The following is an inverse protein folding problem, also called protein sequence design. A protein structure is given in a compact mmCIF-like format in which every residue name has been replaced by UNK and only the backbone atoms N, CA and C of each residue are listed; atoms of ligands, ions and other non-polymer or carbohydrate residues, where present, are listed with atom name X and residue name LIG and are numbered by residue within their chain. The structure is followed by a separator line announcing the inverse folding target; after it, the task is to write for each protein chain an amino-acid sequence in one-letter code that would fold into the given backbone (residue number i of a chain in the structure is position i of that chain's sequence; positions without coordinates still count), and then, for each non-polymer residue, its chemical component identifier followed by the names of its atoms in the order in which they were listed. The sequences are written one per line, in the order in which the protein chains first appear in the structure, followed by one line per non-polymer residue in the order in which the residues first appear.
data_IF_883643418506
#
_entry.id   IF_883643418506
#
_cell.length_a   1.000
_cell.length_b   1.000
_cell.length_c   1.000
_cell.angle_alpha   90.00
_cell.angle_beta   90.00
_cell.angle_gamma   90.00
#
_symmetry.space_group_name_H-M   'P 1'
#
loop_
_entity.id
_entity.type
_entity.pdbx_description
1 polymer ?
#
# COMPACT_ATOMS: atom_id res chain seq x y z
N UNK A 1 7.79 5.92 33.77
CA UNK A 1 7.78 6.56 32.71
C UNK A 1 7.10 5.14 31.63
N UNK A 2 5.84 4.89 31.35
CA UNK A 2 6.34 4.40 30.15
C UNK A 2 6.65 4.85 28.90
N UNK A 3 7.31 4.16 28.45
CA UNK A 3 7.96 4.87 26.97
C UNK A 3 6.94 4.49 26.27
N UNK A 4 5.99 5.80 25.47
CA UNK A 4 4.77 5.83 25.31
C UNK A 4 5.29 5.43 23.86
N UNK A 5 5.38 3.98 23.26
CA UNK A 5 5.88 3.73 22.15
C UNK A 5 5.14 3.81 20.76
N UNK A 6 5.40 4.49 19.79
CA UNK A 6 4.94 5.50 18.57
C UNK A 6 3.99 4.30 17.93
N UNK A 7 2.63 4.05 17.82
CA UNK A 7 2.18 3.07 16.80
C UNK A 7 1.40 3.34 15.60
N UNK A 8 2.13 2.17 14.70
CA UNK A 8 1.64 2.44 13.69
C UNK A 8 1.16 1.32 12.94
N UNK A 9 -0.62 1.35 12.34
CA UNK A 9 -0.97 0.33 12.19
C UNK A 9 -0.57 0.33 10.20
N UNK A 10 -0.01 -1.06 9.88
CA UNK A 10 0.09 -1.53 8.50
C UNK A 10 -1.49 -2.06 7.91
N UNK A 11 -1.72 -1.71 7.23
CA UNK A 11 -3.29 -1.66 6.87
C UNK A 11 -3.29 -2.53 5.16
N UNK A 12 -2.51 -4.07 5.05
CA UNK A 12 -2.46 -4.47 3.48
C UNK A 12 -4.42 -4.70 3.40
N UNK A 13 -4.54 -4.23 1.94
CA UNK A 13 -5.68 -4.25 0.91
C UNK A 13 -5.15 -4.77 -0.43
N UNK A 14 -5.99 -5.57 -0.76
CA UNK A 14 -5.45 -6.51 -1.97
C UNK A 14 -5.23 -7.95 -2.20
N UNK A 15 -5.19 -8.19 -3.26
CA UNK A 15 -4.82 -9.93 -3.29
C UNK A 15 -3.17 -10.26 -3.29
N UNK A 16 -3.09 -11.06 -2.56
CA UNK A 16 -1.56 -11.61 -2.35
C UNK A 16 -0.98 -12.15 -3.47
N UNK A 17 0.07 -11.84 -3.90
CA UNK A 17 0.22 -12.56 -4.71
C UNK A 17 2.31 -12.44 -4.29
N UNK A 18 2.69 -11.56 -3.61
CA UNK A 18 4.24 -11.91 -3.68
C UNK A 18 4.37 -12.28 -1.87
N UNK A 19 4.06 -13.49 -0.96
CA UNK A 19 4.53 -13.58 0.34
C UNK A 19 6.02 -13.59 1.01
N UNK A 20 6.97 -14.37 0.14
CA UNK A 20 8.40 -14.14 0.99
C UNK A 20 8.73 -12.52 0.85
N UNK A 21 8.10 -11.69 0.01
CA UNK A 21 8.63 -10.37 0.68
C UNK A 21 8.05 -9.72 1.97
N UNK A 22 6.67 -10.00 1.94
CA UNK A 22 6.11 -9.28 3.27
C UNK A 22 6.80 -10.45 4.30
N UNK A 23 6.64 -11.74 4.13
CA UNK A 23 7.74 -12.22 5.50
C UNK A 23 8.33 -11.92 5.71
N UNK A 24 9.94 -11.30 5.04
CA UNK A 24 10.93 -10.65 5.36
C UNK A 24 10.79 -9.59 5.72
N UNK A 25 10.46 -8.26 5.23
CA UNK A 25 10.19 -7.25 5.36
C UNK A 25 9.66 -6.57 6.46
N UNK A 26 7.97 -7.90 6.82
CA UNK A 26 7.68 -7.12 7.92
C UNK A 26 8.40 -7.99 9.32
N UNK A 27 8.25 -9.11 8.90
CA UNK A 27 8.80 -10.01 10.14
C UNK A 27 9.52 -9.15 11.33
N UNK A 28 10.47 -8.64 11.46
CA UNK A 28 11.27 -8.23 11.86
C UNK A 28 11.20 -6.67 12.17
N UNK A 29 10.08 -6.12 11.66
CA UNK A 29 9.97 -4.81 12.09
C UNK A 29 10.19 -4.08 13.47
N UNK A 30 9.31 -5.27 14.49
CA UNK A 30 9.10 -4.69 15.91
C UNK A 30 10.29 -4.72 16.48
N UNK A 31 11.39 -5.88 16.19
CA UNK A 31 13.03 -5.65 16.43
C UNK A 31 14.01 -4.54 16.08
N UNK A 32 13.83 -4.71 14.52
CA UNK A 32 14.42 -3.38 14.08
C UNK A 32 14.31 -1.99 14.55
N UNK A 33 12.91 -1.52 15.01
CA UNK A 33 12.80 -0.06 15.71
C UNK A 33 11.89 -0.41 16.71
N UNK A 34 12.91 -0.79 17.85
CA UNK A 34 11.95 -0.83 19.20
C UNK A 34 10.98 0.26 19.70
N UNK A 35 11.56 1.74 19.60
CA UNK A 35 10.51 2.78 19.38
C UNK A 35 9.17 2.96 19.19
N UNK A 36 9.12 2.02 17.99
CA UNK A 36 7.85 1.80 17.10
C UNK A 36 7.33 0.40 17.59
N UNK A 37 5.55 0.80 17.66
CA UNK A 37 4.62 -0.56 17.63
C UNK A 37 3.97 -0.84 16.18
N UNK A 38 4.72 -2.02 15.54
CA UNK A 38 3.45 -1.63 14.28
C UNK A 38 2.64 -3.20 14.46
N UNK A 39 1.58 -2.78 14.32
CA UNK A 39 0.27 -4.09 14.04
C UNK A 39 0.17 -4.11 12.47
N UNK A 40 0.02 -5.11 12.27
CA UNK A 40 -1.28 -5.57 11.44
C UNK A 40 -2.33 -5.91 10.90
N UNK A 41 -2.83 -5.67 9.45
CA UNK A 41 -4.00 -5.72 9.37
C UNK A 41 -4.13 -6.11 7.98
N UNK A 42 -5.52 -7.37 7.34
CA UNK A 42 -5.21 -8.34 6.56
C UNK A 42 -6.69 -7.74 5.47
N UNK A 43 -7.29 -7.32 4.95
CA UNK A 43 -8.15 -7.42 3.83
C UNK A 43 -8.05 -7.84 2.31
N UNK A 44 -8.21 -9.44 2.35
CA UNK A 44 -7.45 -10.13 0.95
C UNK A 44 -8.92 -10.97 0.30
N UNK A 45 -8.86 -11.22 -0.85
CA UNK A 45 -9.58 -12.25 -1.22
C UNK A 45 -8.76 -14.11 -0.79
N UNK A 46 -9.91 -14.79 -0.04
CA UNK A 46 -9.49 -16.53 0.06
C UNK A 46 -9.18 -16.86 -0.84
N UNK A 47 -7.32 -16.68 -1.11
CA UNK A 47 -6.82 -17.43 -2.13
C UNK A 47 -5.42 -18.11 -1.33
N UNK A 48 -5.15 -19.22 -2.20
CA UNK A 48 -3.85 -20.37 -1.98
C UNK A 48 -3.05 -19.44 -1.55
N UNK A 49 -2.54 -18.68 -2.06
CA UNK A 49 -1.01 -17.44 -1.67
C UNK A 49 -1.30 -17.12 0.03
N UNK A 50 -1.97 -16.87 0.61
CA UNK A 50 -2.24 -16.12 1.68
C UNK A 50 -2.29 -17.06 2.86
N UNK A 51 -2.08 -18.44 2.72
CA UNK A 51 -1.85 -19.38 3.21
C UNK A 51 -0.62 -19.83 4.04
N UNK A 52 0.44 -18.87 2.69
CA UNK A 52 2.12 -18.61 2.75
C UNK A 52 2.59 -17.40 3.67
N UNK A 53 1.68 -16.68 4.34
CA UNK A 53 1.71 -15.15 4.79
C UNK A 53 2.25 -15.63 6.39
N UNK A 54 3.15 -15.64 6.73
CA UNK A 54 3.78 -15.92 8.11
C UNK A 54 3.50 -14.48 9.04
N UNK A 55 3.38 -13.60 8.46
CA UNK A 55 3.37 -12.19 9.44
C UNK A 55 1.67 -12.42 10.41
N UNK A 56 2.03 -11.71 11.45
CA UNK A 56 0.80 -12.40 12.37
C UNK A 56 0.00 -11.12 12.34
N UNK A 57 -0.97 -10.83 12.04
CA UNK A 57 -1.93 -9.88 11.65
C UNK A 57 -3.06 -9.94 13.23
N UNK A 58 -3.47 -8.66 13.72
CA UNK A 58 -4.03 -8.02 14.95
C UNK A 58 -5.45 -8.85 14.20
N UNK A 59 -6.26 -8.73 12.69
CA UNK A 59 -7.18 -8.79 12.36
C UNK A 59 -6.58 -9.46 11.30
N UNK A 60 -7.88 -9.92 10.94
CA UNK A 60 -8.09 -10.41 9.38
C UNK A 60 -9.32 -10.70 8.74
N UNK A 61 -9.50 -10.30 7.28
CA UNK A 61 -10.90 -10.91 6.98
C UNK A 61 -10.64 -10.93 5.47
N UNK A 62 -10.43 -12.60 4.77
CA UNK A 62 -10.62 -12.82 4.34
C UNK A 62 -12.55 -13.40 3.01
N UNK A 63 -12.43 -12.83 1.94
CA UNK A 63 -13.55 -12.81 0.94
C UNK A 63 -13.84 -13.76 0.04
N UNK A 64 -14.68 -14.56 -0.26
CA UNK A 64 -14.88 -15.04 -1.16
C UNK A 64 -14.77 -14.20 -2.19
N UNK A 65 -14.23 -14.16 -3.21
CA UNK A 65 -14.15 -13.36 -4.45
C UNK A 65 -15.64 -13.24 -5.25
N UNK A 66 -15.74 -14.55 -5.44
CA UNK A 66 -16.77 -14.85 -6.88
C UNK A 66 -18.31 -14.75 -5.77
N UNK A 67 -18.47 -14.65 -4.59
CA UNK A 67 -19.86 -14.26 -3.82
C UNK A 67 -20.12 -13.17 -3.67
N UNK A 68 -18.77 -12.14 -3.45
CA UNK A 68 -19.26 -10.86 -3.33
C UNK A 68 -18.91 -10.01 -4.46
N UNK A 69 -18.53 -10.28 -5.49
CA UNK A 69 -18.66 -9.81 -6.84
C UNK A 69 -19.65 -9.91 -7.65
N UNK A 70 -20.59 -11.11 -8.01
CA UNK A 70 -21.42 -11.60 -8.96
C UNK A 70 -22.05 -10.22 -9.21
N UNK A 71 -22.52 -8.94 -8.66
CA UNK A 71 -23.07 -8.13 -8.98
C UNK A 71 -22.50 -7.40 -8.78
N UNK A 72 -21.09 -7.06 -9.43
CA UNK A 72 -20.72 -5.82 -9.68
C UNK A 72 -20.39 -5.18 -10.89
N UNK A 73 -20.48 -4.04 -11.24
CA UNK A 73 -20.37 -4.04 -12.98
C UNK A 73 -18.89 -2.85 -13.09
N UNK A 74 -18.12 -2.49 -12.29
CA UNK A 74 -17.31 -1.79 -12.39
C UNK A 74 -15.56 -2.52 -12.18
N UNK A 75 -15.79 -3.79 -11.98
CA UNK A 75 -14.54 -4.99 -12.12
C UNK A 75 -13.50 -4.56 -10.91
N UNK A 76 -12.18 -4.12 -11.08
CA UNK A 76 -10.91 -4.43 -10.20
C UNK A 76 -11.04 -3.40 -9.27
N UNK A 77 -11.73 -1.87 -9.82
CA UNK A 77 -11.83 -1.20 -9.19
C UNK A 77 -12.45 -1.22 -7.67
N UNK A 78 -13.55 -1.28 -8.40
CA UNK A 78 -14.66 -1.81 -7.32
C UNK A 78 -13.89 -2.89 -6.10
N UNK A 79 -13.11 -4.01 -6.45
CA UNK A 79 -12.62 -4.55 -5.63
C UNK A 79 -11.86 -4.21 -4.55
N UNK A 80 -10.76 -2.96 -5.42
CA UNK A 80 -9.75 -2.19 -4.45
C UNK A 80 -10.50 -1.54 -3.32
N UNK A 81 -11.29 -1.00 -3.54
CA UNK A 81 -11.98 -0.04 -2.94
C UNK A 81 -12.97 -0.58 -2.00
N UNK A 82 -13.11 -1.81 -2.25
CA UNK A 82 -13.96 -2.84 -1.00
C UNK A 82 -12.44 -3.40 -0.20
N UNK A 83 -12.21 -3.90 -0.42
CA UNK A 83 -10.83 -4.23 0.16
C UNK A 83 -10.08 -3.15 1.39
N UNK A 84 -10.07 -2.00 0.57
CA UNK A 84 -9.62 -0.67 0.91
C UNK A 84 -10.47 -0.66 2.57
N UNK A 85 -11.68 -0.30 2.49
CA UNK A 85 -12.58 -0.25 3.18
C UNK A 85 -12.66 -1.27 4.69
N UNK A 86 -12.94 -2.34 4.12
CA UNK A 86 -12.65 -3.61 4.86
C UNK A 86 -11.08 -3.43 5.91
N UNK A 87 -9.96 -3.31 4.76
CA UNK A 87 -8.98 -2.99 6.12
C UNK A 87 -8.77 -2.14 7.16
N UNK A 88 -9.59 -0.73 6.42
CA UNK A 88 -9.43 0.58 7.64
C UNK A 88 -10.44 0.02 8.62
N UNK A 89 -11.71 -0.86 8.35
CA UNK A 89 -12.48 -1.13 9.68
C UNK A 89 -12.02 -2.19 10.66
N UNK A 90 -11.13 -2.75 10.09
CA UNK A 90 -10.06 -3.87 11.01
C UNK A 90 -9.26 -3.32 11.84
N UNK A 91 -9.09 -2.10 11.32
CA UNK A 91 -8.13 -1.31 12.27
C UNK A 91 -8.61 -0.62 13.10
N UNK A 92 -9.85 -0.24 13.05
CA UNK A 92 -11.21 0.79 13.79
C UNK A 92 -11.92 -0.63 15.07
N UNK A 93 -11.85 -0.88 14.60
CA UNK A 93 -13.09 -2.52 15.15
C UNK A 93 -11.48 -2.68 16.12
N UNK A 94 -10.10 -2.84 15.86
CA UNK A 94 -8.95 -3.08 17.07
C UNK A 94 -8.82 -2.11 17.88
N UNK A 95 -8.77 -0.85 17.64
CA UNK A 95 -8.81 0.42 18.20
C UNK A 95 -9.90 0.72 19.45
N UNK A 96 -10.79 0.56 18.69
CA UNK A 96 -12.11 0.23 19.94
C UNK A 96 -12.06 -0.87 21.09
N UNK A 97 -11.54 -2.18 20.50
CA UNK A 97 -11.50 -3.20 21.73
C UNK A 97 -10.40 -3.02 22.17
N UNK A 98 -9.44 -1.91 22.31
CA UNK A 98 -7.94 -2.20 22.96
C UNK A 98 -8.14 -0.64 23.45
N UNK A 99 -9.07 0.44 23.57
CA UNK A 99 -9.10 1.90 23.64
C UNK A 99 -8.12 2.34 23.17
N UNK A 100 -7.86 2.35 22.31
CA UNK A 100 -6.30 3.65 21.98
C UNK A 100 -6.96 4.14 20.01
N UNK A 101 -5.94 4.96 19.60
CA UNK A 101 -5.97 5.66 18.33
C UNK A 101 -4.24 5.18 18.03
N UNK A 102 -3.78 4.40 16.61
CA UNK A 102 -2.90 4.56 15.63
C UNK A 102 -2.53 6.09 15.72
N UNK A 103 -1.13 6.43 16.36
CA UNK A 103 -0.64 7.60 15.94
C UNK A 103 -0.96 7.73 14.06
N UNK A 104 -0.34 6.59 13.46
CA UNK A 104 -0.26 6.10 11.83
C UNK A 104 -0.68 5.24 11.38
N UNK A 105 -1.41 5.45 10.34
CA UNK A 105 -1.91 4.31 9.69
C UNK A 105 -1.08 4.31 7.68
N UNK A 106 -0.85 2.96 7.81
CA UNK A 106 -0.35 3.05 6.20
C UNK A 106 -1.23 1.92 5.64
N UNK A 107 -1.50 2.53 4.81
CA UNK A 107 -2.65 1.58 3.92
C UNK A 107 -1.38 1.39 2.82
N UNK A 108 -1.69 -0.08 2.37
CA UNK A 108 -0.86 -0.88 1.37
C UNK A 108 -1.23 -1.85 1.07
N UNK A 109 0.12 -2.41 -0.74
CA UNK A 109 -0.84 -3.44 -1.21
C UNK A 109 0.32 -4.66 -0.67
N UNK A 110 -0.41 -5.76 -0.85
CA UNK A 110 0.44 -6.87 -0.29
C UNK A 110 1.06 -7.17 -1.52
N UNK A 111 1.58 -7.14 -2.26
CA UNK A 111 2.61 -7.23 -3.75
C UNK A 111 3.10 -5.54 -3.65
N UNK A 112 3.22 -4.67 -2.85
CA UNK A 112 4.48 -3.68 -2.56
C UNK A 112 5.29 -4.08 -1.80
N UNK A 113 6.41 -3.89 -1.78
CA UNK A 113 7.68 -3.72 -0.35
C UNK A 113 7.98 -2.04 -0.57
N UNK A 114 8.92 -1.93 0.76
CA UNK A 114 9.71 -1.08 0.56
C UNK A 114 10.29 -0.82 1.50
N UNK A 115 10.96 0.42 1.23
CA UNK A 115 12.10 0.86 1.74
C UNK A 115 11.68 1.24 3.45
N UNK A 116 11.57 0.70 4.62
CA UNK A 116 11.63 0.97 5.73
C UNK A 116 12.45 2.20 6.77
N UNK A 117 13.68 1.92 6.10
CA UNK A 117 14.37 3.11 6.59
C UNK A 117 14.42 4.66 6.30
N UNK A 118 13.53 4.50 4.90
CA UNK A 118 13.23 6.03 4.70
C UNK A 118 12.09 6.24 5.21
N UNK A 119 10.57 5.13 5.41
CA UNK A 119 9.52 5.11 5.75
C UNK A 119 9.88 5.80 7.31
N UNK A 120 10.63 5.25 8.19
CA UNK A 120 10.71 5.65 9.62
C UNK A 120 11.33 7.00 9.14
N UNK A 121 12.14 7.75 9.08
CA UNK A 121 12.82 8.99 8.75
C UNK A 121 11.84 9.54 7.83
N UNK A 122 10.91 9.68 7.11
CA UNK A 122 9.63 10.31 7.07
C UNK A 122 8.25 10.76 7.76
N UNK A 123 7.94 9.76 8.71
CA UNK A 123 7.56 9.64 10.13
C UNK A 123 8.25 10.36 10.93
N UNK A 124 9.23 10.90 11.08
CA UNK A 124 10.16 11.48 11.86
C UNK A 124 9.66 13.31 11.34
N UNK A 125 9.61 13.52 9.83
CA UNK A 125 9.41 14.60 9.17
C UNK A 125 7.93 15.10 9.38
N UNK A 126 7.06 14.11 9.12
CA UNK A 126 5.79 14.38 9.70
C UNK A 126 4.99 14.28 10.54
N UNK A 127 5.54 14.36 12.14
CA UNK A 127 4.75 14.30 13.56
C UNK A 127 4.22 15.01 13.63
N UNK A 128 4.35 16.27 12.80
CA UNK A 128 3.87 17.42 13.39
C UNK A 128 2.00 17.16 12.69
N UNK A 129 1.91 16.34 11.63
CA UNK A 129 0.58 16.66 10.56
C UNK A 129 -0.18 14.75 11.40
N UNK A 130 0.67 13.99 12.31
CA UNK A 130 -0.42 13.01 12.68
C UNK A 130 -1.81 13.30 13.35
N UNK A 131 -2.11 14.31 14.01
CA UNK A 131 -3.17 14.79 14.44
C UNK A 131 -4.34 15.63 13.54
N UNK A 132 -3.40 15.62 12.64
CA UNK A 132 -4.76 17.02 11.16
C UNK A 132 -5.51 15.30 10.70
N UNK A 133 -6.79 15.89 10.87
CA UNK A 133 -7.78 15.23 10.50
C UNK A 133 -7.92 14.62 8.73
N UNK A 134 -7.78 15.51 7.71
CA UNK A 134 -7.84 14.93 6.90
C UNK A 134 -6.37 15.00 5.91
N UNK A 135 -5.46 14.71 6.75
CA UNK A 135 -4.15 14.47 6.28
C UNK A 135 -3.91 13.17 5.48
N UNK A 136 -3.10 13.07 4.08
CA UNK A 136 -2.70 11.83 3.54
C UNK A 136 -1.43 12.54 2.82
N UNK A 137 -0.27 11.74 3.10
CA UNK A 137 0.91 11.30 2.50
C UNK A 137 0.97 10.32 1.38
N UNK A 138 1.14 10.62 0.31
CA UNK A 138 1.11 10.32 -0.80
C UNK A 138 2.46 9.71 -1.71
N UNK A 139 2.83 8.93 -2.18
CA UNK A 139 4.24 8.56 -2.53
C UNK A 139 4.16 8.90 -3.89
N UNK A 140 3.30 9.25 -4.84
CA UNK A 140 3.46 9.88 -5.97
C UNK A 140 3.40 11.49 -6.25
N UNK A 141 4.36 11.99 -7.01
CA UNK A 141 4.44 13.31 -7.91
C UNK A 141 3.37 13.56 -8.53
N UNK A 142 2.15 14.35 -8.27
CA UNK A 142 1.39 14.87 -9.18
C UNK A 142 1.50 15.05 -10.99
N UNK A 143 0.81 14.05 -11.32
CA UNK A 143 1.11 14.08 -12.76
C UNK A 143 -0.18 14.79 -14.11
N UNK A 144 -0.29 15.70 -14.61
CA UNK A 144 -1.23 16.34 -15.56
C UNK A 144 -0.74 14.73 -16.90
N UNK A 145 -2.08 14.40 -16.89
CA UNK A 145 -1.85 13.37 -18.82
C UNK A 145 -2.59 14.28 -19.73
N UNK A 146 -1.76 13.40 -20.72
CA UNK A 146 -1.86 13.97 -22.15
C UNK A 146 -3.96 15.06 -22.62
N UNK A 147 -4.57 14.70 -21.18
CA UNK A 147 -6.18 15.37 -21.60
C UNK A 147 -6.34 16.77 -20.28
N UNK A 148 -5.25 17.17 -19.26
CA UNK A 148 -5.39 17.26 -18.51
C UNK A 148 -5.80 17.03 -17.42
N UNK A 149 -6.24 15.84 -17.42
CA UNK A 149 -6.43 15.17 -15.77
C UNK A 149 -5.41 15.16 -14.85
N UNK A 150 -5.79 15.73 -13.88
CA UNK A 150 -4.92 15.55 -12.44
C UNK A 150 -4.78 14.01 -11.58
N UNK A 151 -3.90 13.11 -11.93
CA UNK A 151 -3.25 12.31 -11.03
C UNK A 151 -3.02 12.72 -9.85
N UNK A 152 -3.39 12.77 -8.35
CA UNK A 152 -2.34 12.61 -7.54
C UNK A 152 -1.73 12.03 -6.74
N UNK A 153 -2.50 10.67 -6.87
CA UNK A 153 -1.36 9.45 -5.96
C UNK A 153 -1.86 8.42 -7.06
N UNK A 154 -0.87 7.20 -7.20
CA UNK A 154 -1.30 5.84 -7.05
C UNK A 154 -1.58 4.97 -6.12
N UNK A 155 -2.05 3.94 -6.41
CA UNK A 155 -3.15 3.14 -5.24
C UNK A 155 -2.06 2.65 -4.54
N UNK A 156 -0.49 2.64 -4.58
CA UNK A 156 0.64 1.91 -4.04
C UNK A 156 0.60 1.94 -2.22
N UNK A 157 0.63 2.97 -2.19
CA UNK A 157 0.37 3.08 -0.69
C UNK A 157 0.24 4.66 -0.26
N UNK A 158 -0.65 4.91 1.20
CA UNK A 158 -1.06 5.98 2.02
C UNK A 158 -0.71 5.92 3.02
N UNK A 159 0.15 7.20 3.67
CA UNK A 159 0.46 7.10 4.98
C UNK A 159 -0.93 8.86 5.77
N UNK A 160 -1.63 8.05 6.75
CA UNK A 160 -2.98 8.47 6.68
C UNK A 160 -2.27 8.88 8.62
N UNK A 161 -2.99 10.14 9.26
CA UNK A 161 -3.55 10.00 10.70
C UNK A 161 -3.83 8.71 10.59
N UNK A 162 -4.47 8.41 12.11
CA UNK A 162 -5.86 7.38 12.57
C UNK A 162 -7.21 7.89 11.98
N UNK A 163 -7.64 9.23 12.47
CA UNK A 163 -9.01 9.95 11.87
C UNK A 163 -9.76 10.11 10.68
N UNK A 164 -8.38 10.44 9.72
CA UNK A 164 -8.09 10.23 8.50
C UNK A 164 -7.83 9.08 7.56
N UNK A 165 -7.51 8.05 8.38
CA UNK A 165 -7.68 6.75 7.84
C UNK A 165 -9.25 6.46 7.84
N UNK A 166 -9.60 6.64 8.98
CA UNK A 166 -11.12 6.51 9.10
C UNK A 166 -11.98 6.85 7.98
N UNK A 167 -11.70 8.29 7.64
CA UNK A 167 -12.90 8.85 6.66
C UNK A 167 -12.76 8.43 4.98
N UNK A 168 -11.31 8.34 5.26
CA UNK A 168 -10.91 7.58 3.76
C UNK A 168 -11.38 6.14 3.45
N UNK A 169 -11.74 5.18 4.57
CA UNK A 169 -11.80 3.98 4.79
C UNK A 169 -13.92 4.02 4.30
N UNK A 170 -14.22 4.92 4.07
CA UNK A 170 -15.99 4.94 3.43
C UNK A 170 -15.59 5.56 1.78
N UNK A 171 -14.44 5.05 1.41
CA UNK A 171 -14.44 5.25 0.21
C UNK A 171 -14.95 4.20 -1.03
N UNK A 172 -15.52 2.85 -0.46
CA UNK A 172 -16.59 2.13 -1.15
C UNK A 172 -17.83 2.43 -0.93
N UNK A 173 -18.25 3.43 0.09
CA UNK A 173 -19.74 3.18 0.16
C UNK A 173 -19.61 4.82 -0.47
N UNK A 174 -18.68 5.23 -0.71
CA UNK A 174 -18.83 6.89 -0.86
C UNK A 174 -18.92 6.55 -2.74
N UNK A 175 -18.96 5.69 -3.45
CA UNK A 175 -18.70 5.69 -4.57
C UNK A 175 -19.70 4.63 -5.23
N UNK A 176 -19.92 3.79 -4.91
CA UNK A 176 -20.96 2.53 -5.14
C UNK A 176 -21.61 2.08 -4.36
N UNK A 177 -21.58 2.23 -3.21
CA UNK A 177 -23.14 2.19 -2.40
C UNK A 177 -24.45 3.22 -3.05
N UNK A 178 -23.15 4.71 -2.85
CA UNK A 178 -24.10 6.00 -2.98
C UNK A 178 -23.89 6.38 -4.77
N UNK A 179 -23.88 4.87 -5.37
CA UNK A 179 -24.05 5.00 -7.18
C UNK A 179 -23.49 6.14 -7.78
N UNK A 180 -22.30 6.86 -6.46
CA UNK A 180 -21.75 8.19 -7.45
C UNK A 180 -20.41 7.51 -8.35
N UNK A 181 -20.17 7.09 -8.30
CA UNK A 181 -19.45 6.53 -9.52
C UNK A 181 -19.67 6.60 -10.90
N UNK A 182 -21.10 6.78 -11.40
CA UNK A 182 -21.75 7.06 -12.62
C UNK A 182 -21.30 8.23 -12.91
N UNK A 183 -20.89 9.14 -11.75
CA UNK A 183 -21.01 10.56 -12.77
C UNK A 183 -19.30 10.43 -12.59
N UNK A 184 -18.97 10.11 -11.41
CA UNK A 184 -17.00 10.15 -11.77
C UNK A 184 -16.58 9.62 -13.33
N UNK A 185 -17.38 8.66 -13.39
CA UNK A 185 -16.77 8.01 -15.15
C UNK A 185 -17.16 9.06 -16.23
N UNK A 186 -18.46 9.98 -15.95
CA UNK A 186 -18.38 10.98 -16.43
C UNK A 186 -17.67 11.71 -16.68
N UNK A 187 -17.68 11.75 -15.74
CA UNK A 187 -16.51 13.31 -15.55
C UNK A 187 -14.63 12.86 -15.85
N UNK A 188 -14.24 11.76 -15.34
CA UNK A 188 -12.92 11.16 -15.92
C UNK A 188 -12.23 10.62 -16.98
N UNK A 189 -13.39 9.74 -17.57
CA UNK A 189 -13.30 9.19 -18.98
C UNK A 189 -12.52 8.18 -18.80
N UNK A 190 -11.82 7.52 -17.20
CA UNK A 190 -11.02 6.47 -16.78
C UNK A 190 -11.24 5.77 -15.66
N UNK A 191 -11.24 4.63 -15.58
CA UNK A 191 -11.65 3.76 -14.92
C UNK A 191 -9.65 3.56 -13.81
N UNK A 192 -9.53 3.13 -12.72
CA UNK A 192 -8.50 3.02 -11.98
C UNK A 192 -8.43 3.64 -10.64
N UNK A 193 -7.89 2.96 -9.77
CA UNK A 193 -7.38 2.85 -8.54
C UNK A 193 -6.86 4.06 -8.18
N UNK A 194 -5.78 4.70 -8.87
CA UNK A 194 -5.56 6.20 -8.92
C UNK A 194 -6.37 7.11 -8.53
N UNK A 195 -7.46 7.04 -9.70
CA UNK A 195 -8.37 8.40 -10.17
C UNK A 195 -9.20 8.67 -8.62
N UNK A 196 -9.71 7.16 -8.34
CA UNK A 196 -11.22 7.51 -7.32
C UNK A 196 -10.30 7.42 -5.99
N UNK A 197 -9.47 7.29 -5.87
CA UNK A 197 -8.69 7.93 -4.31
C UNK A 197 -8.27 9.47 -4.64
N UNK A 198 -7.86 9.75 -5.85
CA UNK A 198 -7.57 11.33 -5.92
C UNK A 198 -8.55 12.05 -6.12
N UNK A 199 -9.45 12.04 -6.56
CA UNK A 199 -11.09 12.00 -6.36
C UNK A 199 -11.74 12.13 -5.12
N UNK A 200 -11.19 10.90 -4.34
CA UNK A 200 -12.29 11.40 -3.20
C UNK A 200 -10.95 11.97 -1.81
N UNK A 201 -9.62 12.59 -2.29
CA UNK A 201 -8.92 13.05 -1.71
C UNK A 201 -9.13 15.03 -1.71
N UNK A 202 -9.50 15.07 -3.04
CA UNK A 202 -10.21 16.77 -3.91
C UNK A 202 -11.58 16.60 -3.16
N UNK A 203 -11.97 15.57 -3.15
CA UNK A 203 -13.86 16.05 -2.72
C UNK A 203 -13.97 16.32 -1.10
N UNK A 204 -13.34 15.69 -0.53
CA UNK A 204 -13.54 15.37 0.59
C UNK A 204 -12.34 16.56 1.54
N UNK A 205 -11.57 17.46 0.49
CA UNK A 205 -10.41 18.45 0.91
C UNK A 205 -9.31 18.05 2.05
N UNK A 206 -8.66 17.06 1.33
CA UNK A 206 -7.30 16.31 2.06
C UNK A 206 -6.37 17.40 2.16
N UNK A 207 -5.73 17.09 3.19
CA UNK A 207 -4.21 18.15 2.94
C UNK A 207 -3.45 16.67 2.31
N UNK A 208 -2.87 16.80 1.14
CA UNK A 208 -1.90 15.98 0.44
C UNK A 208 -0.59 16.66 0.54
N UNK A 209 0.08 15.68 1.32
CA UNK A 209 1.48 15.59 1.82
C UNK A 209 2.36 14.56 0.42
N UNK A 210 3.22 15.22 -0.48
CA UNK A 210 3.93 14.09 -1.36
C UNK A 210 5.36 13.61 -0.71
N UNK A 211 5.68 12.47 -0.46
CA UNK A 211 6.89 12.25 0.32
C UNK A 211 7.55 11.04 -0.63
N UNK A 212 8.67 10.84 -0.73
CA UNK A 212 9.48 9.67 -1.23
C UNK A 212 9.29 8.49 -0.21
N UNK A 213 9.26 7.47 -1.13
CA UNK A 213 9.10 6.18 -0.62
C UNK A 213 9.89 5.10 -1.42
N UNK A 214 11.12 4.75 -1.48
CA UNK A 214 10.97 3.50 -2.50
C UNK A 214 9.91 2.56 -2.05
N UNK A 215 9.79 2.29 -3.51
CA UNK A 215 8.78 0.84 -3.87
C UNK A 215 9.05 -0.26 -4.36
N UNK A 216 8.74 -1.29 -4.31
CA UNK A 216 8.62 -2.37 -5.49
C UNK A 216 7.36 -2.82 -5.13
N UNK A 217 6.83 -3.02 -6.83
CA UNK A 217 5.77 -3.75 -7.03
C UNK A 217 6.27 -5.22 -7.51
N UNK A 218 6.18 -6.29 -6.70
CA UNK A 218 6.14 -7.27 -7.27
C UNK A 218 4.73 -8.49 -8.29
N UNK A 219 4.98 -9.18 -9.17
CA UNK A 219 3.81 -9.53 -9.79
C UNK A 219 4.12 -10.55 -10.09
N UNK A 220 4.22 -12.06 -9.99
CA UNK A 220 4.83 -13.32 -10.25
C UNK A 220 4.91 -13.55 -12.19
N UNK A 221 3.95 -12.18 -13.04
CA UNK A 221 3.87 -12.92 -13.82
C UNK A 221 4.41 -11.58 -15.11
N UNK A 222 4.97 -10.71 -14.56
CA UNK A 222 5.56 -9.33 -14.87
C UNK A 222 7.47 -9.61 -15.11
N UNK A 223 7.44 -9.39 -16.50
CA UNK A 223 8.79 -8.53 -16.84
C UNK A 223 9.53 -7.79 -15.43
N UNK A 224 10.72 -7.90 -15.18
CA UNK A 224 11.85 -7.29 -13.91
C UNK A 224 11.58 -5.62 -14.38
N UNK A 225 11.79 -5.73 -15.91
CA UNK A 225 12.07 -4.59 -16.50
C UNK A 225 10.88 -3.65 -16.23
N UNK A 226 9.10 -3.60 -16.07
CA UNK A 226 8.48 -2.64 -15.49
C UNK A 226 8.73 -2.60 -13.96
N UNK A 227 9.25 -3.35 -13.40
CA UNK A 227 9.03 -3.15 -12.02
C UNK A 227 10.40 -2.45 -11.42
N UNK A 228 11.74 -2.58 -12.01
CA UNK A 228 12.74 -1.82 -11.81
C UNK A 228 12.64 -0.17 -12.33
N UNK A 229 11.99 0.18 -13.00
CA UNK A 229 11.97 1.53 -13.49
C UNK A 229 11.70 2.31 -12.96
N UNK A 230 11.26 1.82 -11.71
CA UNK A 230 10.48 2.71 -10.71
C UNK A 230 11.29 3.07 -9.45
N UNK A 231 12.94 2.05 -9.13
CA UNK A 231 13.19 1.57 -8.71
C UNK A 231 14.85 2.22 -8.37
N UNK A 232 15.24 3.15 -7.42
CA UNK A 232 17.08 3.83 -7.35
C UNK A 232 17.71 2.88 -6.31
N UNK A 233 16.86 2.37 -5.22
CA UNK A 233 17.07 1.50 -4.44
C UNK A 233 17.94 0.17 -4.40
N UNK A 234 19.15 0.08 -4.21
CA UNK A 234 19.75 -1.31 -4.59
C UNK A 234 19.76 -2.01 -3.70
N UNK A 235 18.85 -1.77 -2.39
CA UNK A 235 18.68 -3.25 -1.46
C UNK A 235 17.08 -3.81 -1.93
N UNK A 236 16.44 -3.09 -2.13
CA UNK A 236 15.34 -3.39 -2.69
C UNK A 236 15.27 -3.97 -3.98
N UNK A 237 16.33 -4.10 -4.93
CA UNK A 237 16.47 -4.48 -5.89
C UNK A 237 17.22 -5.98 -5.72
N UNK A 238 18.20 -6.07 -5.18
CA UNK A 238 19.21 -7.13 -4.28
C UNK A 238 18.27 -8.08 -3.59
N UNK A 239 17.22 -7.58 -2.85
CA UNK A 239 15.97 -8.53 -2.10
C UNK A 239 15.16 -9.10 -2.89
N UNK A 240 14.96 -8.36 -3.91
CA UNK A 240 13.93 -8.72 -4.92
C UNK A 240 14.71 -10.39 -5.97
N UNK A 241 16.26 -10.10 -6.35
CA UNK A 241 16.84 -10.56 -7.47
C UNK A 241 16.85 -12.18 -5.93
N UNK A 242 17.36 -11.56 -5.33
CA UNK A 242 17.91 -13.21 -4.04
C UNK A 242 16.36 -13.59 -3.73
N UNK A 243 15.20 -13.19 -3.55
CA UNK A 243 13.94 -13.60 -3.06
C UNK A 243 12.89 -14.09 -4.41
N UNK A 244 13.07 -14.08 -5.19
CA UNK A 244 12.38 -14.18 -6.28
C UNK A 244 12.50 -15.56 -6.73
N UNK A 245 13.42 -16.24 -6.94
CA UNK A 245 13.70 -17.75 -7.04
C UNK A 245 14.19 -17.56 -8.48
N UNK A 246 13.90 -16.24 -8.97
CA UNK A 246 13.77 -16.60 -10.31
C UNK A 246 15.07 -15.54 -11.15
N UNK A 247 15.54 -14.78 -10.45
CA UNK A 247 16.92 -13.77 -10.89
C UNK A 247 17.82 -13.95 -10.24
N UNK A 248 18.85 -14.01 -10.74
CA UNK A 248 20.31 -14.09 -10.05
C UNK A 248 20.98 -13.15 -10.21
N UNK A 249 21.79 -12.47 -9.10
CA UNK A 249 22.54 -11.51 -9.00
C UNK A 249 23.89 -11.70 -9.67
N UNK A 250 24.09 -10.88 -10.94
CA UNK A 250 25.50 -11.62 -11.85
C UNK A 250 26.84 -11.03 -11.09
N UNK A 251 26.59 -9.39 -11.03
CA UNK A 251 27.34 -8.04 -10.35
C UNK A 251 26.68 -7.31 -9.69
N UNK A 252 27.42 -6.37 -8.93
CA UNK A 252 26.36 -5.79 -7.69
C UNK A 252 25.65 -4.57 -9.16
N UNK A 253 25.42 -4.65 -10.49
CA UNK A 253 24.55 -3.82 -10.79
C UNK A 253 23.65 -4.46 -12.03
N UNK A 254 23.95 -6.06 -11.77
CA UNK A 254 23.27 -6.53 -12.79
C UNK A 254 22.61 -7.84 -12.42
N UNK A 255 21.54 -8.17 -12.56
CA UNK A 255 20.43 -9.26 -12.30
C UNK A 255 20.02 -10.33 -13.76
N UNK A 256 20.30 -11.48 -13.58
CA UNK A 256 19.90 -11.93 -14.87
C UNK A 256 18.75 -13.27 -14.03
N UNK A 257 17.59 -13.47 -15.52
CA UNK A 257 16.81 -14.57 -15.55
C UNK A 257 16.43 -14.48 -16.98
N UNK A 258 16.19 -16.32 -17.24
CA UNK A 258 15.74 -16.95 -18.45
C UNK A 258 16.68 -15.99 -20.06
N UNK A 259 18.13 -16.10 -19.71
CA UNK A 259 19.17 -15.13 -20.16
C UNK A 259 18.42 -13.76 -20.58
N UNK A 260 17.63 -13.18 -20.04
CA UNK A 260 17.48 -11.54 -19.90
C UNK A 260 18.48 -11.10 -19.25
N UNK A 261 19.53 -10.08 -19.14
CA UNK A 261 20.08 -9.21 -18.09
C UNK A 261 19.66 -7.80 -17.83
N UNK A 262 19.45 -7.03 -16.62
CA UNK A 262 19.41 -6.11 -16.08
C UNK A 262 20.10 -5.56 -15.59
N UNK A 263 20.72 -4.30 -16.00
CA UNK A 263 21.49 -3.75 -15.36
C UNK A 263 20.92 -1.86 -15.08
N UNK A 264 21.49 -1.91 -13.68
CA UNK A 264 21.13 -0.89 -13.18
C UNK A 264 21.98 0.54 -12.95
N UNK A 265 21.82 1.69 -12.89
CA UNK A 265 22.58 2.73 -12.52
C UNK A 265 22.66 2.61 -10.75
N UNK A 266 23.44 2.57 -9.96
CA UNK A 266 24.05 2.54 -9.26
C UNK A 266 24.53 0.77 -8.67
N UNK A 267 25.46 0.74 -7.40
CA UNK A 267 25.91 -0.76 -7.12
C UNK A 267 24.90 -1.30 -6.07
N UNK A 268 24.16 -2.63 -6.71
CA UNK A 268 23.58 -3.66 -5.86
C UNK A 268 24.97 -4.13 -4.78
N UNK A 269 24.40 -3.93 -3.59
CA UNK A 269 25.13 -4.43 -2.18
C UNK A 269 24.37 -5.89 -2.10
#
# INVERSE_FOLDING_TARGET
MENNKKRIAICFYGQVRFYEGLNELYKNLNMKYPDISFDFFLSSWNDIERRKIKIVCRKERLFNESKVTQTWEVGNTQKMAFLFSHAVRLKQEFELEQNFSYDWVFMTRPDIIYDFNKFVVNLKELEEYKYKKHFVGVMDIPKKDNEGHYRITSDYGFLFSSEAADIHGSLYNFFYLQKRYKNLKEMTYREGGHWIHSYYFLFNKFDIYHFQLSSLLVRPNRDLKTIVKHIDDPYLISYVANNAHTWKLIDGHTIEKDGQKLSFKGRLI
#
